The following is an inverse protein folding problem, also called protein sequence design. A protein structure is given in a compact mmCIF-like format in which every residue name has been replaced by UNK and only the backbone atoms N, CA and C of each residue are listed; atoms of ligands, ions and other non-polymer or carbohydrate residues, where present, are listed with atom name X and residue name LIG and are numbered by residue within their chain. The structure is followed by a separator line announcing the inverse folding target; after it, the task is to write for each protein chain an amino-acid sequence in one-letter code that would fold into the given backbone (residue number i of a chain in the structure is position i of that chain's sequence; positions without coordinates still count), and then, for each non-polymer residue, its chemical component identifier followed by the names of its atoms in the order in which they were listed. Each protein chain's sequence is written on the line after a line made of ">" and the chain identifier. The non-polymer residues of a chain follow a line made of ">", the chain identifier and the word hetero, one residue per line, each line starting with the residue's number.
data_IF_900256861718
#
_entry.id   IF_900256861718
#
_cell.length_a   1.000
_cell.length_b   1.000
_cell.length_c   1.000
_cell.angle_alpha   90.00
_cell.angle_beta   90.00
_cell.angle_gamma   90.00
#
_symmetry.space_group_name_H-M   'P 1'
#
loop_
_entity.id
_entity.type
_entity.pdbx_description
1 polymer ?
#
# COMPACT_ATOMS: atom_id res chain seq x y z
N UNK A 1 1.16 -19.61 7.08
CA UNK A 1 0.80 -18.01 7.76
C UNK A 1 -0.48 -17.57 7.39
N UNK A 2 -1.29 -17.57 8.87
CA UNK A 2 -2.53 -17.07 8.32
C UNK A 2 -2.59 -15.93 7.96
N UNK A 3 -3.67 -15.53 6.99
CA UNK A 3 -4.07 -14.71 6.07
C UNK A 3 -4.26 -13.32 6.98
N UNK A 4 -3.93 -12.04 6.81
CA UNK A 4 -3.92 -10.64 7.54
C UNK A 4 -4.96 -10.21 6.26
N UNK A 5 -5.89 -9.16 7.15
CA UNK A 5 -6.25 -7.71 5.99
C UNK A 5 -5.59 -6.81 5.88
N UNK A 6 -5.25 -6.61 4.34
CA UNK A 6 -4.62 -5.60 4.17
C UNK A 6 -4.94 -4.01 3.53
N UNK A 7 -5.06 -2.88 3.61
CA UNK A 7 -5.08 -2.07 3.09
C UNK A 7 -3.94 -1.44 1.52
N UNK A 8 -4.56 -1.33 0.75
CA UNK A 8 -4.16 -1.31 -0.57
C UNK A 8 -4.33 -0.02 -1.77
N UNK A 9 -3.89 0.16 -2.07
CA UNK A 9 -3.83 1.22 -2.87
C UNK A 9 -2.71 1.77 -4.20
N UNK A 10 -3.18 2.15 -5.17
CA UNK A 10 -2.45 2.22 -6.33
C UNK A 10 -2.67 3.64 -6.55
N UNK A 11 -3.05 4.79 -5.67
CA UNK A 11 -3.90 6.32 -5.72
C UNK A 11 -4.86 6.24 -6.67
N UNK A 12 -5.18 5.98 -7.11
CA UNK A 12 -6.67 5.96 -7.79
C UNK A 12 -7.68 5.24 -7.22
N UNK A 13 -7.11 3.92 -6.73
CA UNK A 13 -8.34 3.00 -6.15
C UNK A 13 -8.02 2.45 -4.58
N UNK A 14 -8.44 2.30 -3.52
CA UNK A 14 -8.25 1.96 -2.79
C UNK A 14 -9.36 0.38 -2.49
N UNK A 15 -8.65 -0.06 -2.06
CA UNK A 15 -9.28 -1.53 -0.96
C UNK A 15 -8.83 -2.17 -0.15
N UNK A 16 -9.64 -3.45 0.29
CA UNK A 16 -9.07 -4.07 1.43
C UNK A 16 -8.93 -5.54 0.77
N UNK A 17 -7.73 -6.32 1.28
CA UNK A 17 -7.34 -7.27 0.87
C UNK A 17 -6.62 -8.90 1.84
N UNK A 18 -7.26 -9.50 1.89
CA UNK A 18 -6.90 -10.62 2.85
C UNK A 18 -5.86 -11.43 1.86
N UNK A 19 -4.48 -11.38 2.57
CA UNK A 19 -2.94 -12.01 1.88
C UNK A 19 -2.13 -12.43 3.24
N UNK A 20 -0.87 -13.18 2.91
CA UNK A 20 -0.07 -13.35 3.52
C UNK A 20 1.12 -12.69 4.22
N UNK A 21 0.79 -11.48 3.27
CA UNK A 21 1.81 -10.39 3.16
C UNK A 21 1.57 -9.12 2.26
N UNK A 22 2.43 -7.84 2.33
CA UNK A 22 1.87 -6.57 1.67
C UNK A 22 1.88 -6.83 -0.05
N UNK A 23 3.03 -8.01 -0.27
CA UNK A 23 3.68 -7.97 -1.92
C UNK A 23 2.26 -8.75 -2.59
N UNK A 24 2.16 -9.72 -1.63
CA UNK A 24 0.77 -10.64 -2.31
C UNK A 24 -0.43 -9.93 -2.07
N UNK A 25 -0.80 -9.17 -1.05
CA UNK A 25 -1.89 -8.62 -1.82
C UNK A 25 -2.07 -7.45 -2.76
N UNK A 26 -1.09 -6.58 -2.76
CA UNK A 26 -0.72 -5.84 -4.16
C UNK A 26 -1.13 -6.61 -5.06
N UNK A 27 -0.52 -7.77 -5.16
CA UNK A 27 -0.42 -8.65 -6.70
C UNK A 27 -1.98 -9.45 -7.06
N UNK A 28 -2.53 -9.51 -5.60
CA UNK A 28 -4.01 -10.38 -5.43
C UNK A 28 -4.66 -9.26 -6.04
N UNK A 29 -4.99 -7.92 -5.85
CA UNK A 29 -5.56 -6.74 -6.18
C UNK A 29 -5.52 -6.65 -8.05
N UNK A 30 -4.73 -6.14 -8.08
CA UNK A 30 -4.14 -5.27 -9.34
C UNK A 30 -3.43 -6.78 -10.46
N UNK A 31 -3.15 -7.70 -10.16
CA UNK A 31 -3.57 -8.43 -11.06
C UNK A 31 -1.35 -8.94 -11.60
N UNK A 32 -0.95 -7.65 -10.96
CA UNK A 32 0.60 -7.70 -11.53
C UNK A 32 1.64 -8.41 -10.85
N UNK A 33 2.64 -9.09 -11.24
CA UNK A 33 3.29 -10.11 -10.17
C UNK A 33 4.56 -9.39 -10.07
N UNK A 34 5.08 -8.20 -10.88
CA UNK A 34 6.37 -7.18 -10.79
C UNK A 34 6.79 -6.27 -10.15
N UNK A 35 5.92 -6.20 -8.86
CA UNK A 35 5.87 -5.47 -7.63
C UNK A 35 7.07 -5.65 -7.25
N UNK A 36 7.78 -4.83 -6.96
CA UNK A 36 8.58 -4.93 -5.92
C UNK A 36 8.31 -3.82 -4.92
N UNK A 37 9.32 -4.08 -3.28
CA UNK A 37 9.02 -2.85 -2.07
C UNK A 37 10.01 -2.07 -2.34
N UNK A 38 9.95 -0.91 -2.48
CA UNK A 38 10.91 0.31 -2.38
C UNK A 38 10.90 0.62 -0.79
N UNK A 39 12.37 0.50 -0.32
CA UNK A 39 13.27 0.79 1.42
C UNK A 39 12.76 1.95 1.42
N UNK A 40 12.94 2.82 2.39
CA UNK A 40 12.96 4.28 3.01
C UNK A 40 13.55 4.74 2.27
N UNK A 41 15.07 4.04 2.78
CA UNK A 41 16.31 4.80 2.72
C UNK A 41 16.39 5.27 0.76
N UNK A 42 16.08 3.88 0.21
CA UNK A 42 16.04 4.21 -1.10
C UNK A 42 14.44 5.77 -1.76
N UNK A 43 14.20 6.18 -0.45
CA UNK A 43 12.94 6.83 -1.40
C UNK A 43 13.64 8.18 -1.58
N UNK A 44 13.38 8.87 -2.54
CA UNK A 44 13.70 10.25 -3.12
C UNK A 44 12.59 11.24 -3.88
N UNK A 45 12.94 12.24 -3.46
CA UNK A 45 12.14 13.03 -4.85
C UNK A 45 11.73 12.45 -6.30
N UNK A 46 12.90 11.55 -6.77
CA UNK A 46 12.73 11.36 -8.08
C UNK A 46 11.95 9.67 -7.77
N UNK A 47 11.72 8.79 -7.04
CA UNK A 47 11.23 7.61 -6.63
C UNK A 47 9.63 7.86 -7.09
N UNK A 48 9.92 6.43 -8.11
CA UNK A 48 8.24 6.32 -8.13
C UNK A 48 7.66 5.45 -7.39
N UNK A 49 6.57 5.91 -6.89
CA UNK A 49 5.34 4.52 -6.21
C UNK A 49 4.46 4.49 -6.78
N UNK A 50 4.36 3.24 -7.05
CA UNK A 50 3.13 3.10 -8.12
C UNK A 50 1.71 2.22 -7.06
N UNK A 51 2.39 2.15 -5.91
CA UNK A 51 1.42 1.21 -4.95
C UNK A 51 1.80 1.60 -3.44
N UNK A 52 0.67 1.61 -2.58
CA UNK A 52 0.70 1.50 -1.10
C UNK A 52 0.02 0.92 -0.50
N UNK A 53 0.70 -0.21 0.74
CA UNK A 53 0.17 -1.02 1.28
C UNK A 53 0.39 -0.79 3.09
N UNK A 54 -0.60 -1.10 4.00
CA UNK A 54 -0.19 -1.50 5.58
C UNK A 54 -0.81 -2.62 5.99
N UNK A 55 -1.04 -3.47 7.07
CA UNK A 55 -1.87 -4.29 7.60
C UNK A 55 -2.97 -3.50 8.24
N UNK A 56 -4.10 -3.62 7.72
CA UNK A 56 -5.52 -3.00 8.48
C UNK A 56 -5.52 -3.32 9.70
N UNK A 57 -5.02 -3.38 10.89
CA UNK A 57 -5.56 -3.37 11.83
C UNK A 57 -5.52 -2.05 13.11
N UNK A 58 -5.87 -2.56 14.21
CA UNK A 58 -5.34 -1.70 15.66
C UNK A 58 -5.77 -0.17 14.91
N UNK A 59 -4.84 0.92 15.39
CA UNK A 59 -5.07 2.23 15.32
C UNK A 59 -5.10 2.65 13.97
N UNK A 60 -4.36 1.97 12.97
CA UNK A 60 -4.84 2.05 11.13
C UNK A 60 -6.20 1.95 11.16
N UNK A 61 -6.65 0.80 11.28
CA UNK A 61 -8.14 0.43 11.31
C UNK A 61 -9.09 1.47 11.72
N UNK A 62 -9.21 2.02 13.14
CA UNK A 62 -9.80 3.30 12.96
C UNK A 62 -9.64 4.77 13.02
N UNK A 63 -8.29 4.66 12.45
CA UNK A 63 -8.47 6.64 11.48
C UNK A 63 -9.21 5.68 10.04
N UNK A 64 -9.03 4.94 9.64
CA UNK A 64 -9.37 4.92 8.09
C UNK A 64 -10.96 4.37 8.20
N UNK A 65 -11.19 3.86 8.91
CA UNK A 65 -13.18 4.16 9.17
C UNK A 65 -13.67 5.18 9.73
N UNK A 66 -12.87 6.16 10.00
CA UNK A 66 -13.28 7.50 10.68
C UNK A 66 -13.85 8.46 8.94
N UNK A 67 -13.09 7.85 7.83
CA UNK A 67 -13.06 8.63 6.69
C UNK A 67 -14.23 8.12 6.08
N UNK A 68 -14.60 9.37 5.15
CA UNK A 68 -16.17 9.59 4.54
C UNK A 68 -15.66 9.25 3.16
N UNK A 69 -14.39 9.34 2.64
CA UNK A 69 -14.19 8.65 1.32
C UNK A 69 -12.75 8.50 1.27
N UNK A 70 -12.80 7.46 -0.07
CA UNK A 70 -11.35 6.83 -0.28
C UNK A 70 -10.24 7.93 -0.49
N UNK A 71 -10.04 9.14 -0.74
CA UNK A 71 -9.08 10.28 -1.08
C UNK A 71 -8.63 10.49 0.42
N UNK A 72 -9.00 10.08 1.41
CA UNK A 72 -8.91 10.73 2.38
C UNK A 72 -8.19 9.38 3.26
N UNK A 73 -8.48 8.18 3.29
CA UNK A 73 -8.26 7.06 3.43
C UNK A 73 -6.41 6.71 2.52
N UNK A 74 -6.91 7.13 1.49
CA UNK A 74 -5.53 7.03 0.43
C UNK A 74 -4.28 8.13 0.76
N UNK A 75 -4.68 9.01 1.65
CA UNK A 75 -3.86 10.15 1.90
C UNK A 75 -3.56 9.91 3.56
N UNK A 76 -4.34 9.28 4.35
CA UNK A 76 -3.80 9.11 5.65
C UNK A 76 -3.04 7.61 5.54
N UNK A 77 -2.99 6.69 5.16
CA UNK A 77 -2.02 5.52 4.67
C UNK A 77 -0.96 6.03 3.77
N UNK A 78 -0.78 6.82 2.72
CA UNK A 78 0.29 7.18 2.91
C UNK A 78 0.94 7.97 3.80
N UNK A 79 0.51 8.60 4.81
CA UNK A 79 1.02 9.41 5.69
C UNK A 79 1.11 8.24 6.73
N UNK A 80 1.00 6.80 7.07
CA UNK A 80 1.05 5.98 8.31
C UNK A 80 2.15 5.84 8.43
N UNK A 81 2.96 5.43 9.47
CA UNK A 81 4.08 4.57 9.53
C UNK A 81 4.69 3.30 8.88
N UNK A 82 3.33 2.73 9.58
CA UNK A 82 3.43 1.17 8.95
C UNK A 82 3.55 1.01 7.30
N UNK A 83 3.27 1.80 6.68
CA UNK A 83 2.97 1.94 5.15
C UNK A 83 4.41 1.28 4.55
N UNK A 84 3.80 0.65 3.45
CA UNK A 84 5.15 0.41 2.80
C UNK A 84 4.74 0.49 1.28
N UNK A 85 5.81 1.17 0.32
CA UNK A 85 5.65 1.66 -0.57
C UNK A 85 6.24 0.84 -1.65
N UNK A 86 5.63 0.70 -2.86
CA UNK A 86 5.93 -0.44 -3.62
C UNK A 86 5.86 0.37 -5.08
N UNK A 87 6.34 -0.45 -6.04
CA UNK A 87 7.05 0.64 -7.73
C UNK A 87 7.29 -1.08 -8.64
N UNK A 88 6.53 -0.67 -9.54
CA UNK A 88 7.22 -1.66 -10.67
C UNK A 88 7.26 -1.61 -11.96
N UNK A 89 8.09 -0.46 -11.94
CA UNK A 89 8.97 0.14 -13.34
C UNK A 89 10.03 0.79 -12.75
N UNK A 90 10.82 -0.67 -13.21
CA UNK A 90 12.44 0.37 -13.32
C UNK A 90 12.80 1.26 -14.81
N UNK A 91 12.30 2.49 -14.07
CA UNK A 91 12.73 4.00 -14.85
C UNK A 91 14.36 3.75 -14.12
N UNK A 92 15.58 3.21 -14.93
CA UNK A 92 17.16 3.53 -14.96
C UNK A 92 16.92 4.77 -15.87
N UNK A 93 16.83 6.22 -14.89
CA UNK A 93 16.70 7.32 -15.34
C UNK A 93 18.40 7.28 -15.72
#
# INVERSE_FOLDING_TARGET
>A
MDEKLFCVSNWNDYGLVYARDPLQALQKRYGRSDYYQVLHQDLTDFTIVNAICAEYTGKLESILEECTNDFDRVYLLNNSPNTKFFSFDHLSL
#
